data_IF_583891123240
#
_entry.id   IF_583891123240
#
_cell.length_a   1.000
_cell.length_b   1.000
_cell.length_c   1.000
_cell.angle_alpha   90.00
_cell.angle_beta   90.00
_cell.angle_gamma   90.00
#
_symmetry.space_group_name_H-M   'P 1'
#
loop_
_entity.id
_entity.type
_entity.pdbx_description
1 polymer ?
#
# COMPACT_ATOMS: atom_id res chain seq x y z
N UNK A 1 -7.16 31.72 -26.44
CA UNK A 1 -7.64 32.02 -25.25
C UNK A 1 -6.92 31.21 -24.22
N UNK A 2 -6.18 30.89 -23.38
CA UNK A 2 -5.50 29.91 -22.38
C UNK A 2 -6.06 30.19 -21.56
N UNK A 3 -6.78 28.69 -20.91
CA UNK A 3 -8.21 28.77 -20.23
C UNK A 3 -7.59 28.64 -18.74
N UNK A 4 -6.48 29.13 -17.95
CA UNK A 4 -6.25 29.13 -16.98
C UNK A 4 -5.83 28.72 -15.63
N UNK A 5 -5.64 27.70 -16.45
CA UNK A 5 -5.66 26.42 -15.24
C UNK A 5 -4.71 25.74 -14.26
N UNK A 6 -4.50 26.24 -13.32
CA UNK A 6 -3.74 25.84 -12.10
C UNK A 6 -3.14 24.44 -12.03
N UNK A 7 -2.26 24.09 -12.20
CA UNK A 7 -1.51 22.52 -12.06
C UNK A 7 -1.11 22.38 -10.52
N UNK A 8 -1.89 21.64 -9.60
CA UNK A 8 -1.05 21.99 -7.92
C UNK A 8 -0.64 20.19 -8.05
N UNK A 9 0.64 20.22 -7.60
CA UNK A 9 1.39 19.15 -7.54
C UNK A 9 1.13 18.76 -6.05
N UNK A 10 0.64 17.96 -5.14
CA UNK A 10 1.04 17.41 -4.40
C UNK A 10 1.64 16.43 -4.09
N UNK A 11 3.11 16.35 -3.87
CA UNK A 11 3.98 14.85 -3.37
C UNK A 11 4.40 14.71 -2.06
N UNK A 12 3.79 13.54 -1.67
CA UNK A 12 4.14 12.91 -0.22
C UNK A 12 5.35 11.88 -0.48
N UNK A 13 6.24 12.04 0.02
CA UNK A 13 7.63 11.08 0.77
C UNK A 13 7.55 10.19 1.52
N UNK A 14 7.05 9.06 1.99
CA UNK A 14 6.60 8.59 3.15
C UNK A 14 8.27 7.01 2.86
N UNK A 15 8.80 7.47 3.87
CA UNK A 15 10.33 6.90 3.86
C UNK A 15 9.72 5.70 4.92
N UNK A 16 9.92 4.23 4.44
CA UNK A 16 9.37 3.24 4.39
C UNK A 16 8.58 2.41 4.74
N UNK A 17 7.53 3.00 3.28
CA UNK A 17 6.12 2.89 3.25
C UNK A 17 5.21 1.48 3.82
N UNK A 18 6.13 0.44 3.54
CA UNK A 18 5.88 -0.89 3.41
C UNK A 18 6.07 -0.97 5.95
N UNK A 19 7.29 -0.69 6.28
CA UNK A 19 7.17 -0.70 7.65
C UNK A 19 6.31 0.40 8.27
N UNK A 20 5.74 1.70 7.52
CA UNK A 20 4.93 2.10 8.19
C UNK A 20 3.65 1.99 7.52
N UNK A 21 3.00 1.13 7.37
CA UNK A 21 1.49 0.63 7.23
C UNK A 21 0.95 -0.18 7.65
N UNK A 22 -0.06 -0.03 8.15
CA UNK A 22 -0.40 -1.49 9.29
C UNK A 22 -0.83 -2.68 8.45
N UNK A 23 0.32 -3.52 9.01
CA UNK A 23 0.46 -4.87 8.78
C UNK A 23 -0.82 -5.64 8.60
N UNK A 24 -1.79 -5.49 9.41
CA UNK A 24 -2.99 -6.39 9.40
C UNK A 24 -4.17 -5.93 8.41
N UNK A 25 -4.15 -5.17 8.03
CA UNK A 25 -4.65 -3.99 7.21
C UNK A 25 -4.22 -4.09 6.09
N UNK A 26 -2.81 -4.37 5.89
CA UNK A 26 -2.34 -4.81 4.19
C UNK A 26 -2.31 -6.34 4.19
N UNK A 27 -2.51 -7.12 5.27
CA UNK A 27 -2.98 -8.67 5.09
C UNK A 27 -4.61 -8.98 4.62
N UNK A 28 -5.25 -8.30 5.63
CA UNK A 28 -6.78 -8.23 5.28
C UNK A 28 -7.01 -7.82 3.90
N UNK A 29 -6.69 -6.97 3.16
CA UNK A 29 -6.96 -6.75 1.85
C UNK A 29 -6.35 -7.77 1.32
N UNK A 30 -5.16 -7.99 0.83
CA UNK A 30 -4.90 -9.32 0.39
C UNK A 30 -5.36 -10.45 0.34
N UNK A 31 -6.18 -10.72 1.28
CA UNK A 31 -6.91 -11.99 1.78
C UNK A 31 -8.23 -11.37 1.17
N UNK A 32 -8.80 -10.46 1.14
CA UNK A 32 -10.38 -10.02 0.99
C UNK A 32 -10.35 -9.52 -0.55
N UNK A 33 -9.79 -8.87 -0.74
CA UNK A 33 -9.74 -7.68 -2.12
C UNK A 33 -9.08 -8.53 -3.12
N UNK A 34 -7.73 -9.00 -2.92
CA UNK A 34 -7.20 -9.60 -4.31
C UNK A 34 -7.37 -11.34 -3.66
N UNK A 35 -8.06 -11.97 -3.22
CA UNK A 35 -8.32 -13.20 -3.28
C UNK A 35 -6.92 -13.99 -3.02
N UNK A 36 -5.98 -13.32 -1.84
CA UNK A 36 -4.53 -14.21 -1.92
C UNK A 36 -4.82 -15.16 -0.11
N UNK A 37 -4.59 -16.39 -0.36
CA UNK A 37 -5.13 -17.39 0.93
C UNK A 37 -3.58 -17.89 1.01
N UNK A 38 -3.35 -19.01 1.73
CA UNK A 38 -2.74 -19.96 2.29
C UNK A 38 -1.57 -19.19 1.99
N UNK A 39 -0.32 -20.37 1.55
CA UNK A 39 1.24 -20.00 1.48
C UNK A 39 1.35 -18.73 1.40
N UNK A 40 0.60 -17.97 0.21
CA UNK A 40 1.07 -16.63 -0.29
C UNK A 40 1.10 -15.79 0.43
N UNK A 41 -0.26 -15.69 1.67
CA UNK A 41 -0.54 -15.00 2.93
C UNK A 41 0.96 -14.98 3.63
N UNK A 42 0.98 -16.31 4.35
CA UNK A 42 1.71 -16.68 4.99
C UNK A 42 3.43 -16.23 4.18
N UNK A 43 3.63 -16.01 3.09
CA UNK A 43 4.59 -15.95 2.64
C UNK A 43 4.78 -13.69 2.63
N UNK A 44 3.83 -13.13 2.49
CA UNK A 44 3.73 -11.55 2.88
C UNK A 44 3.63 -11.13 4.63
N UNK A 45 3.00 -12.12 5.11
CA UNK A 45 3.12 -11.80 6.79
C UNK A 45 4.36 -11.90 6.80
N UNK A 46 5.36 -13.35 6.80
CA UNK A 46 6.33 -13.18 7.18
C UNK A 46 7.62 -11.95 6.53
N UNK A 47 7.32 -11.42 5.55
CA UNK A 47 8.21 -10.09 5.00
C UNK A 47 7.63 -9.59 5.22
N UNK A 48 6.57 -8.99 5.67
CA UNK A 48 6.31 -7.78 6.40
C UNK A 48 6.80 -8.02 8.01
N UNK A 49 6.93 -9.09 8.91
CA UNK A 49 7.46 -8.67 9.93
C UNK A 49 8.74 -9.10 10.24
N UNK A 50 9.79 -9.11 9.19
CA UNK A 50 11.09 -9.21 9.50
C UNK A 50 11.83 -8.19 8.66
#
# INVERSE_FOLDING_TARGET
>A
MDDGKITGLISMDIKKAFDSIDHEILMSKMKNQFGIYDDELNWFGSYLTN
#
